data_IF_542720475691
#
_entry.id   IF_542720475691
#
_cell.length_a   1.000
_cell.length_b   1.000
_cell.length_c   1.000
_cell.angle_alpha   90.00
_cell.angle_beta   90.00
_cell.angle_gamma   90.00
#
_symmetry.space_group_name_H-M   'P 1'
#
loop_
_entity.id
_entity.type
_entity.pdbx_description
1 polymer ?
#
# COMPACT_ATOMS: atom_id res chain seq x y z
N UNK A 1 -6.82 18.41 -16.50
CA UNK A 1 -5.73 17.21 -16.39
C UNK A 1 -6.17 16.46 -15.19
N UNK A 2 -6.04 15.19 -14.61
CA UNK A 2 -6.58 14.36 -13.59
C UNK A 2 -5.26 14.78 -12.79
N UNK A 3 -5.60 15.03 -11.18
CA UNK A 3 -4.71 14.93 -10.15
C UNK A 3 -4.23 13.93 -9.50
N UNK A 4 -4.55 12.61 -9.81
CA UNK A 4 -4.28 11.41 -9.79
C UNK A 4 -3.52 10.42 -10.31
N UNK A 5 -2.30 9.45 -10.18
CA UNK A 5 -1.83 8.83 -10.89
C UNK A 5 -1.87 7.48 -10.43
N UNK A 6 -2.08 6.06 -11.01
CA UNK A 6 -2.12 4.90 -11.06
C UNK A 6 -0.76 4.48 -11.57
N UNK A 7 0.17 3.79 -10.52
CA UNK A 7 1.39 3.19 -11.32
C UNK A 7 1.34 2.10 -11.03
N UNK A 8 1.53 1.10 -11.84
CA UNK A 8 1.52 -0.51 -12.20
C UNK A 8 2.60 -1.27 -12.89
N UNK A 9 3.12 -2.06 -12.15
CA UNK A 9 4.02 -2.72 -12.74
C UNK A 9 3.70 -3.98 -13.19
N UNK A 10 3.11 -4.51 -14.54
CA UNK A 10 2.29 -5.20 -15.26
C UNK A 10 3.15 -6.27 -15.86
N UNK A 11 2.45 -7.45 -15.29
CA UNK A 11 2.46 -8.56 -16.74
C UNK A 11 1.53 -8.85 -17.47
N UNK A 12 1.87 -10.30 -17.90
CA UNK A 12 0.55 -11.21 -18.57
C UNK A 12 -0.81 -11.16 -17.77
N UNK A 13 -0.41 -11.28 -16.96
CA UNK A 13 -1.42 -11.60 -15.94
C UNK A 13 -2.46 -10.53 -14.48
N UNK A 14 -1.65 -9.33 -15.13
CA UNK A 14 -2.04 -8.07 -14.34
C UNK A 14 -3.69 -8.12 -14.44
N UNK A 15 -4.28 -7.69 -13.37
CA UNK A 15 -5.42 -7.43 -13.47
C UNK A 15 -6.03 -5.64 -13.46
N UNK A 16 -5.11 -5.08 -14.10
CA UNK A 16 -5.23 -3.42 -14.05
C UNK A 16 -6.14 -2.86 -14.96
N UNK A 17 -6.44 -3.98 -16.04
CA UNK A 17 -7.89 -3.83 -16.84
C UNK A 17 -8.97 -3.12 -15.93
N UNK A 18 -9.60 -3.80 -15.17
CA UNK A 18 -10.01 -3.78 -14.21
C UNK A 18 -10.64 -2.22 -13.49
N UNK A 19 -9.48 -1.47 -13.44
CA UNK A 19 -8.68 -0.22 -12.99
C UNK A 19 -9.12 0.98 -14.18
N UNK A 20 -9.29 0.89 -15.25
CA UNK A 20 -10.00 1.69 -16.27
C UNK A 20 -11.20 1.18 -16.96
N UNK A 21 -12.02 0.54 -16.34
CA UNK A 21 -12.91 -0.31 -17.19
C UNK A 21 -14.53 0.77 -17.04
N UNK A 22 -14.43 1.60 -16.97
CA UNK A 22 -15.10 2.83 -16.84
C UNK A 22 -14.15 3.92 -17.75
N UNK A 23 -15.30 4.90 -18.94
CA UNK A 23 -14.87 6.23 -19.54
C UNK A 23 -14.06 6.86 -19.05
N UNK A 24 -13.12 7.50 -19.64
CA UNK A 24 -11.71 8.09 -19.09
C UNK A 24 -12.55 9.59 -18.39
N UNK A 25 -13.92 10.53 -19.12
CA UNK A 25 -14.14 11.04 -18.42
C UNK A 25 -14.83 11.25 -16.94
N UNK A 26 -14.98 9.63 -16.54
CA UNK A 26 -15.47 9.45 -14.90
C UNK A 26 -14.29 8.79 -14.31
N UNK A 27 -13.16 8.65 -14.88
CA UNK A 27 -12.03 8.84 -13.69
C UNK A 27 -11.67 9.75 -13.33
N UNK A 28 -11.28 9.56 -12.17
CA UNK A 28 -10.49 10.92 -11.48
C UNK A 28 -9.05 11.09 -11.26
N UNK A 29 -8.25 9.74 -12.15
CA UNK A 29 -6.89 9.63 -12.27
C UNK A 29 -6.38 9.18 -13.70
N UNK A 30 -5.20 9.43 -14.35
CA UNK A 30 -4.21 9.04 -15.33
C UNK A 30 -3.86 6.87 -14.78
N UNK A 31 -3.55 6.43 -15.31
CA UNK A 31 -3.06 5.12 -15.63
C UNK A 31 -1.70 5.46 -16.39
N UNK A 32 -0.21 4.63 -15.55
CA UNK A 32 0.82 4.58 -16.14
C UNK A 32 1.21 2.89 -16.14
N UNK A 33 1.04 2.49 -17.18
CA UNK A 33 1.41 1.01 -17.30
C UNK A 33 3.01 0.61 -17.65
N UNK A 34 3.59 0.18 -16.12
CA UNK A 34 5.13 0.07 -16.37
C UNK A 34 5.01 -1.79 -16.90
N UNK A 35 5.54 -1.95 -18.37
CA UNK A 35 4.99 -3.74 -17.96
C UNK A 35 6.15 -4.00 -18.14
N UNK A 36 6.81 -5.53 -17.57
CA UNK A 36 7.85 -6.34 -17.84
C UNK A 36 7.83 -7.06 -18.78
N UNK A 37 6.73 -7.71 -18.95
CA UNK A 37 6.65 -8.61 -20.14
C UNK A 37 6.24 -7.85 -21.56
N UNK A 38 7.57 -8.27 -22.28
CA UNK A 38 7.73 -8.11 -23.80
C UNK A 38 6.09 -8.63 -24.38
N UNK A 39 5.70 -9.46 -24.45
CA UNK A 39 4.26 -9.89 -25.00
C UNK A 39 2.94 -9.19 -23.92
N UNK A 40 2.91 -9.08 -23.38
CA UNK A 40 2.22 -7.92 -22.40
C UNK A 40 2.19 -6.72 -23.03
N UNK A 41 3.07 -5.86 -23.74
CA UNK A 41 3.36 -4.87 -23.56
C UNK A 41 3.25 -4.84 -25.44
N UNK A 42 3.53 -5.85 -25.85
CA UNK A 42 3.06 -5.69 -27.58
C UNK A 42 1.81 -6.03 -27.56
N UNK A 43 1.22 -6.61 -26.87
CA UNK A 43 -0.78 -6.16 -26.45
C UNK A 43 -1.39 -4.91 -26.07
N UNK A 44 -0.11 -4.03 -26.01
CA UNK A 44 -1.12 -2.90 -25.36
C UNK A 44 -1.40 -2.03 -26.00
N UNK A 45 -3.10 -2.04 -26.53
CA UNK A 45 -3.47 -0.99 -27.20
C UNK A 45 -3.66 0.74 -26.50
N UNK A 46 -3.39 1.68 -26.96
CA UNK A 46 -3.41 2.84 -26.57
C UNK A 46 -4.93 3.18 -25.93
N UNK A 47 -5.10 3.65 -24.70
CA UNK A 47 -6.54 4.29 -24.39
C UNK A 47 -6.23 5.77 -24.00
N UNK A 48 -7.33 6.64 -24.03
CA UNK A 48 -7.44 7.74 -23.42
C UNK A 48 -6.83 7.80 -22.05
N UNK A 49 -6.08 9.09 -21.51
CA UNK A 49 -5.30 8.83 -20.33
C UNK A 49 -4.67 7.46 -19.78
N UNK A 50 -4.79 6.56 -20.55
CA UNK A 50 -3.67 5.26 -20.14
C UNK A 50 -2.55 5.03 -21.18
N UNK A 51 -1.19 5.22 -20.66
CA UNK A 51 0.21 5.59 -20.58
C UNK A 51 0.72 4.55 -20.34
N UNK A 52 1.50 3.50 -21.46
CA UNK A 52 2.47 2.47 -21.26
C UNK A 52 3.74 2.63 -21.59
N UNK A 53 4.73 1.90 -20.67
CA UNK A 53 6.25 1.80 -20.85
C UNK A 53 6.87 0.46 -20.51
N UNK A 54 7.60 -0.03 -21.53
CA UNK A 54 8.33 -0.99 -21.23
C UNK A 54 9.42 -0.99 -19.68
N UNK A 55 9.62 -1.67 -18.99
CA UNK A 55 10.64 -1.40 -17.86
C UNK A 55 11.40 -2.73 -17.29
N UNK A 56 12.37 -3.66 -17.41
CA UNK A 56 12.74 -4.45 -16.88
C UNK A 56 13.23 -4.36 -15.42
N UNK A 57 13.44 -5.34 -14.83
CA UNK A 57 12.99 -5.41 -13.23
C UNK A 57 12.30 -5.48 -12.19
N UNK A 58 12.08 -5.83 -11.20
CA UNK A 58 11.32 -5.90 -10.02
C UNK A 58 9.86 -4.95 -9.94
N UNK A 59 9.53 -5.03 -8.75
CA UNK A 59 8.46 -3.87 -8.61
C UNK A 59 8.86 -2.66 -8.14
N UNK A 60 9.87 -2.42 -7.12
CA UNK A 60 10.61 -1.12 -6.62
C UNK A 60 11.38 -0.41 -8.01
N UNK A 61 12.41 -1.18 -8.47
CA UNK A 61 13.78 -0.74 -9.17
C UNK A 61 12.96 -0.19 -10.33
N UNK A 62 12.13 -0.74 -10.28
CA UNK A 62 11.20 -1.13 -12.43
C UNK A 62 10.13 0.39 -11.89
N UNK A 63 10.05 0.67 -10.79
CA UNK A 63 9.20 1.98 -10.45
C UNK A 63 9.89 3.14 -9.97
N UNK A 64 11.07 2.92 -9.63
CA UNK A 64 12.17 3.88 -10.01
C UNK A 64 12.72 4.40 -11.35
N UNK A 65 12.71 3.23 -11.80
CA UNK A 65 13.38 3.80 -13.53
C UNK A 65 11.82 4.32 -14.62
N UNK A 66 10.97 4.07 -13.90
CA UNK A 66 9.71 4.21 -14.42
C UNK A 66 9.29 6.24 -14.21
N UNK A 67 9.65 6.31 -12.65
CA UNK A 67 9.36 7.59 -12.30
C UNK A 67 10.75 8.74 -11.85
N UNK A 68 11.66 8.58 -12.15
CA UNK A 68 12.82 9.12 -11.82
C UNK A 68 13.13 10.48 -12.68
N UNK A 69 13.07 10.63 -14.14
CA UNK A 69 12.75 11.29 -15.02
C UNK A 69 11.30 12.18 -15.32
N UNK A 70 10.25 11.75 -14.17
CA UNK A 70 9.12 12.32 -14.60
C UNK A 70 8.96 13.74 -13.38
N UNK A 71 7.96 14.63 -14.09
CA UNK A 71 7.58 15.60 -13.52
C UNK A 71 6.60 14.96 -11.78
N UNK A 72 7.28 14.55 -11.21
CA UNK A 72 6.37 13.90 -9.73
C UNK A 72 5.25 15.56 -9.61
N UNK A 73 5.34 16.71 -9.87
CA UNK A 73 4.37 18.01 -9.24
C UNK A 73 2.91 17.66 -10.08
N UNK A 74 3.41 17.34 -11.49
CA UNK A 74 1.79 16.75 -12.38
C UNK A 74 0.94 16.39 -11.86
N UNK A 75 1.10 15.38 -10.45
CA UNK A 75 -0.34 15.04 -10.01
C UNK A 75 -0.09 14.97 -8.19
N UNK A 76 -0.82 14.75 -7.65
CA UNK A 76 -0.99 15.38 -6.03
C UNK A 76 -1.19 13.53 -5.43
N UNK A 77 -1.40 12.53 -5.89
CA UNK A 77 -1.39 11.45 -5.52
C UNK A 77 -0.92 10.34 -6.12
N UNK A 78 -0.46 9.58 -6.16
CA UNK A 78 0.34 8.18 -6.85
C UNK A 78 0.14 6.85 -5.75
N UNK A 79 -0.95 6.10 -6.63
CA UNK A 79 -1.19 4.48 -6.04
C UNK A 79 -0.29 4.02 -7.06
N UNK A 80 0.54 3.07 -5.80
CA UNK A 80 1.54 1.92 -6.51
C UNK A 80 1.20 0.59 -6.06
N UNK A 81 -0.18 0.46 -6.84
CA UNK A 81 -0.19 -1.51 -6.11
C UNK A 81 0.33 -2.49 -6.81
N UNK A 82 0.35 -3.96 -6.78
CA UNK A 82 0.77 -4.79 -7.19
C UNK A 82 0.04 -5.46 -8.01
N UNK A 83 0.26 -5.94 -8.95
CA UNK A 83 -0.74 -6.60 -10.07
C UNK A 83 -1.77 -7.33 -10.15
N UNK A 84 -1.80 -8.23 -9.24
CA UNK A 84 -2.74 -9.36 -8.37
C UNK A 84 -3.67 -8.60 -7.48
N UNK A 85 -4.12 -7.07 -7.50
CA UNK A 85 -5.28 -6.59 -6.90
C UNK A 85 -6.59 -6.44 -7.69
N UNK A 86 -7.82 -7.36 -7.16
CA UNK A 86 -8.22 -6.94 -7.66
C UNK A 86 -9.44 -5.57 -7.14
N UNK A 87 -9.81 -4.60 -7.98
CA UNK A 87 -10.82 -3.53 -7.42
C UNK A 87 -11.40 -2.66 -8.51
N UNK A 88 -12.59 -2.58 -8.37
CA UNK A 88 -13.03 -1.71 -9.62
C UNK A 88 -12.35 0.09 -10.18
N UNK A 89 -12.51 0.42 -11.13
CA UNK A 89 -12.31 1.76 -11.50
C UNK A 89 -12.74 2.49 -10.60
N UNK A 90 -14.24 2.26 -10.53
CA UNK A 90 -15.01 3.48 -9.18
C UNK A 90 -14.31 3.18 -7.82
N UNK A 91 -14.10 2.01 -7.01
CA UNK A 91 -13.15 2.30 -6.04
C UNK A 91 -11.81 2.81 -5.90
N UNK A 92 -11.09 2.63 -7.36
CA UNK A 92 -10.05 4.04 -7.12
C UNK A 92 -10.36 5.25 -7.24
N UNK A 93 -11.17 6.05 -7.82
CA UNK A 93 -12.21 7.07 -7.99
C UNK A 93 -12.40 7.14 -6.05
N UNK A 94 -13.00 6.33 -5.49
CA UNK A 94 -13.27 6.77 -4.05
C UNK A 94 -11.87 6.54 -3.31
N UNK A 95 -10.79 5.98 -3.31
CA UNK A 95 -9.54 5.93 -2.91
C UNK A 95 -8.69 7.36 -2.86
N UNK A 96 -8.86 8.07 -4.32
CA UNK A 96 -8.35 9.34 -4.41
C UNK A 96 -8.97 10.30 -4.17
N UNK A 97 -10.91 10.01 -4.24
CA UNK A 97 -11.44 11.38 -3.22
C UNK A 97 -11.57 10.91 -1.67
N UNK A 98 -11.31 9.89 -0.85
CA UNK A 98 -10.74 9.68 0.12
C UNK A 98 -9.67 10.50 0.79
N UNK A 99 -8.58 10.03 0.01
CA UNK A 99 -6.80 10.89 0.22
C UNK A 99 -7.27 12.31 0.24
N UNK A 100 -8.35 13.06 -0.85
CA UNK A 100 -8.16 14.56 -0.40
C UNK A 100 -9.35 14.35 0.54
N UNK A 101 -10.56 13.84 0.65
CA UNK A 101 -11.42 14.82 1.49
C UNK A 101 -10.77 14.83 3.11
N UNK A 102 -10.34 13.57 3.40
CA UNK A 102 -9.65 13.07 4.71
C UNK A 102 -8.10 13.67 5.20
N UNK A 103 -7.42 14.52 3.79
CA UNK A 103 -6.41 15.18 3.82
C UNK A 103 -5.03 13.88 3.95
N UNK A 104 -5.44 13.15 3.52
CA UNK A 104 -4.56 12.03 3.84
C UNK A 104 -3.24 12.03 2.96
N UNK A 105 -2.04 11.73 3.49
CA UNK A 105 -0.65 11.49 3.02
C UNK A 105 0.22 10.37 2.39
N UNK A 106 -0.84 9.26 2.96
CA UNK A 106 -0.63 7.91 2.81
C UNK A 106 -1.72 7.06 3.25
N UNK A 107 -2.42 6.20 1.99
CA UNK A 107 -3.34 5.25 2.49
C UNK A 107 -3.13 3.88 1.82
N UNK A 108 -3.95 2.75 2.38
CA UNK A 108 -4.11 1.92 1.03
C UNK A 108 -5.90 1.90 1.46
N UNK A 109 -6.67 0.83 0.41
CA UNK A 109 -8.05 0.25 0.74
C UNK A 109 -7.35 -0.86 1.48
N UNK A 110 -8.44 -1.47 2.23
CA UNK A 110 -8.94 -2.88 3.11
C UNK A 110 -8.51 -3.45 1.91
N UNK A 111 -8.26 -4.91 2.87
CA UNK A 111 -8.38 -5.93 2.31
C UNK A 111 -9.91 -7.19 2.21
N UNK A 112 -10.44 -7.42 0.91
CA UNK A 112 -12.06 -8.21 1.36
C UNK A 112 -11.62 -9.76 2.41
N UNK A 113 -12.31 -10.07 2.81
CA UNK A 113 -12.10 -11.51 3.96
C UNK A 113 -11.40 -12.66 2.99
N UNK A 114 -11.67 -12.93 1.51
CA UNK A 114 -11.12 -13.56 0.91
C UNK A 114 -9.39 -13.44 0.57
N UNK A 115 -9.19 -12.35 0.91
CA UNK A 115 -8.05 -11.88 0.27
C UNK A 115 -6.81 -12.91 1.05
N UNK A 116 -5.25 -12.82 0.14
CA UNK A 116 -4.03 -12.97 0.86
C UNK A 116 -3.79 -12.02 1.44
N UNK A 117 -2.75 -12.35 2.93
CA UNK A 117 -2.65 -11.14 3.38
C UNK A 117 -1.31 -11.53 4.49
N UNK A 118 -0.19 -10.51 4.65
CA UNK A 118 0.58 -10.13 5.39
C UNK A 118 0.48 -10.21 6.71
N UNK A 119 -0.78 -9.47 6.79
CA UNK A 119 -0.88 -8.08 7.67
C UNK A 119 -2.47 -8.47 7.97
N UNK A 120 -3.13 -9.26 8.78
CA UNK A 120 -4.31 -9.12 9.40
C UNK A 120 -4.86 -7.82 9.69
N UNK A 121 -4.01 -6.99 10.16
CA UNK A 121 -4.55 -5.29 10.25
C UNK A 121 -5.68 -4.91 9.18
N UNK A 122 -4.88 -4.85 7.83
CA UNK A 122 -5.41 -4.61 6.83
C UNK A 122 -6.77 -5.13 5.92
N UNK A 123 -6.88 -6.29 6.68
CA UNK A 123 -8.12 -6.71 6.70
C UNK A 123 -9.72 -6.00 7.10
N UNK A 124 -10.49 -5.66 6.11
CA UNK A 124 -11.58 -4.36 5.98
C UNK A 124 -12.61 -5.25 7.34
N UNK A 125 -12.64 -3.75 7.93
CA UNK A 125 -13.31 -3.62 9.39
C UNK A 125 -14.93 -3.10 9.33
N UNK A 126 -16.07 -3.91 9.09
CA UNK A 126 -17.12 -3.61 9.45
C UNK A 126 -17.62 -2.39 10.63
N UNK A 127 -17.74 -1.51 10.38
CA UNK A 127 -18.51 -0.17 10.74
C UNK A 127 -16.83 1.09 11.02
N UNK A 128 -16.52 0.85 10.00
CA UNK A 128 -15.37 1.86 10.14
C UNK A 128 -15.05 2.44 8.66
N UNK A 129 -14.98 4.13 8.95
CA UNK A 129 -14.69 4.65 7.30
C UNK A 129 -13.21 4.31 7.29
N UNK A 130 -12.26 4.72 8.17
CA UNK A 130 -11.09 4.90 7.85
C UNK A 130 -10.37 4.57 9.40
N UNK A 131 -8.81 3.68 9.18
CA UNK A 131 -8.56 3.52 10.59
C UNK A 131 -6.97 4.33 10.43
N UNK A 132 -6.89 5.11 11.19
CA UNK A 132 -5.74 5.74 11.49
C UNK A 132 -4.77 4.70 12.17
N UNK A 133 -3.33 4.49 11.22
CA UNK A 133 -2.27 3.57 11.58
C UNK A 133 -0.70 4.41 11.67
N UNK A 134 -0.13 3.50 11.98
CA UNK A 134 1.36 3.34 11.69
C UNK A 134 1.69 3.08 11.13
N UNK A 135 1.12 2.18 9.62
CA UNK A 135 1.92 1.05 8.98
C UNK A 135 0.96 1.19 7.69
N UNK A 136 1.09 1.35 6.75
CA UNK A 136 0.74 1.01 5.30
C UNK A 136 1.45 -0.07 4.64
N UNK A 137 1.34 -1.10 4.10
CA UNK A 137 1.73 -2.44 3.58
C UNK A 137 2.45 -1.59 2.31
N UNK A 138 3.90 -2.38 1.65
CA UNK A 138 4.18 -1.97 0.34
C UNK A 138 3.22 -2.58 -0.85
N UNK A 139 2.27 -3.15 -0.89
CA UNK A 139 1.22 -4.57 -1.55
C UNK A 139 0.99 -3.26 -2.27
N UNK A 140 0.10 -2.20 -1.66
CA UNK A 140 -0.68 -1.40 -2.47
C UNK A 140 -1.22 0.56 -1.98
N UNK A 141 0.09 0.85 -1.67
CA UNK A 141 0.00 2.05 -0.94
C UNK A 141 0.19 2.97 -2.02
N UNK A 142 -0.91 3.82 -1.30
CA UNK A 142 -1.14 5.27 -2.16
C UNK A 142 -0.71 6.44 -1.28
N UNK A 143 0.07 7.10 -1.94
CA UNK A 143 1.31 8.26 -1.64
C UNK A 143 0.87 9.77 -2.03
N UNK A 144 1.21 10.89 -1.20
CA UNK A 144 1.08 12.16 -1.80
C UNK A 144 2.40 12.27 -2.15
N UNK A 145 2.20 13.12 -3.15
CA UNK A 145 3.44 13.78 -4.08
C UNK A 145 4.69 13.86 -3.29
N UNK A 146 4.93 14.25 -1.61
CA UNK A 146 5.66 15.14 -1.22
C UNK A 146 6.23 13.78 -0.23
N UNK A 147 5.68 12.38 0.07
CA UNK A 147 5.59 11.13 0.48
C UNK A 147 6.39 10.33 -0.72
N UNK A 148 6.14 10.87 -2.19
CA UNK A 148 6.72 9.96 -2.88
C UNK A 148 8.29 10.21 -3.22
N UNK A 149 8.22 11.62 -3.39
CA UNK A 149 9.45 12.17 -3.89
C UNK A 149 10.88 12.09 -2.64
N UNK A 150 10.43 11.66 -1.39
CA UNK A 150 11.19 11.37 -0.39
C UNK A 150 11.33 9.83 -0.55
N UNK A 151 10.05 9.29 -0.96
CA UNK A 151 10.75 7.19 -1.03
C UNK A 151 11.29 7.08 -2.54
N UNK A 152 11.31 7.70 -3.40
CA UNK A 152 11.71 6.76 -5.01
C UNK A 152 13.42 7.04 -4.88
N UNK A 153 13.90 7.67 -4.23
CA UNK A 153 15.20 7.35 -4.42
C UNK A 153 15.55 5.82 -3.46
N UNK A 154 14.61 5.63 -2.65
CA UNK A 154 14.90 4.27 -1.93
C UNK A 154 14.75 2.98 -3.02
N UNK A 155 13.72 3.31 -3.56
CA UNK A 155 13.32 2.33 -4.82
C UNK A 155 14.24 1.89 -5.03
N UNK A 156 15.23 2.81 -5.77
CA UNK A 156 16.88 2.74 -6.67
C UNK A 156 17.37 1.06 -5.99
N UNK A 157 17.46 0.00 -6.84
CA UNK A 157 18.21 -0.89 -6.45
C UNK A 157 17.57 -2.17 -5.96
N UNK A 158 16.39 -1.88 -5.54
CA UNK A 158 15.07 -2.60 -3.95
C UNK A 158 14.35 -3.79 -5.78
N UNK A 159 14.71 -4.99 -5.35
CA UNK A 159 13.31 -5.72 -6.01
C UNK A 159 12.47 -5.92 -5.14
N UNK A 160 12.34 -6.31 -3.68
CA UNK A 160 11.24 -6.92 -3.05
C UNK A 160 11.02 -5.53 -2.29
N UNK A 161 11.79 -4.45 -2.00
CA UNK A 161 11.09 -3.31 -1.29
C UNK A 161 10.77 -3.61 0.68
N UNK A 162 11.43 -4.74 0.90
CA UNK A 162 11.06 -5.18 2.05
C UNK A 162 11.64 -4.41 3.31
N UNK A 163 10.77 -3.82 3.86
CA UNK A 163 11.12 -3.04 4.83
C UNK A 163 10.89 -1.08 4.60
N UNK A 164 10.40 -1.07 3.08
CA UNK A 164 10.06 0.39 2.97
C UNK A 164 8.48 1.12 3.60
N UNK A 165 7.86 -0.03 4.13
CA UNK A 165 6.44 0.17 5.11
C UNK A 165 7.12 0.31 6.57
N UNK A 166 8.35 0.09 7.19
CA UNK A 166 8.87 0.82 8.56
C UNK A 166 8.80 2.33 8.21
N UNK A 167 8.97 3.04 6.89
CA UNK A 167 9.39 4.55 6.84
C UNK A 167 8.85 5.71 7.20
N UNK A 168 7.42 5.03 6.01
CA UNK A 168 7.18 6.50 5.24
C UNK A 168 6.52 6.65 6.74
N UNK A 169 5.90 6.29 7.11
CA UNK A 169 4.63 6.83 8.26
C UNK A 169 5.30 7.12 9.16
N UNK A 170 6.72 7.10 9.41
CA UNK A 170 7.44 8.17 10.25
C UNK A 170 8.24 8.99 9.87
N UNK A 171 7.76 9.87 8.54
CA UNK A 171 8.46 11.18 8.36
C UNK A 171 7.60 12.26 8.59
N UNK A 172 8.06 12.96 8.64
CA UNK A 172 7.33 14.52 9.58
C UNK A 172 6.43 14.71 8.64
N UNK A 173 6.78 14.89 6.85
CA UNK A 173 5.74 14.72 6.05
C UNK A 173 4.06 13.87 5.99
N UNK A 174 4.54 12.91 6.79
CA UNK A 174 3.53 11.46 7.03
C UNK A 174 2.17 11.94 7.65
N UNK A 175 2.65 13.09 9.21
CA UNK A 175 1.68 13.00 9.77
C UNK A 175 0.84 12.25 10.75
N UNK A 176 0.42 11.73 12.26
CA UNK A 176 -0.23 10.80 12.70
C UNK A 176 -1.58 10.61 11.88
N UNK A 177 -2.72 11.97 12.19
CA UNK A 177 -3.81 11.91 11.55
C UNK A 177 -3.85 11.76 9.71
N UNK A 178 -2.95 11.13 9.35
CA UNK A 178 -2.81 11.59 7.65
C UNK A 178 -2.91 9.90 7.29
N UNK A 179 -2.03 9.52 7.90
CA UNK A 179 -2.05 7.61 7.36
C UNK A 179 -3.19 7.20 7.79
N UNK A 180 -3.73 6.40 7.04
CA UNK A 180 -4.77 5.88 7.08
C UNK A 180 -5.00 4.17 6.73
N UNK A 181 -5.93 3.59 7.01
CA UNK A 181 -6.58 2.21 6.15
C UNK A 181 -7.83 2.59 5.85
N UNK A 182 -8.51 2.57 4.57
CA UNK A 182 -9.99 3.10 3.97
C UNK A 182 -10.57 1.66 3.89
N UNK A 183 -11.54 1.59 5.53
CA UNK A 183 -12.64 0.58 4.99
C UNK A 183 -14.05 0.47 4.21
N UNK A 184 -14.22 1.67 3.78
CA UNK A 184 -14.99 1.72 2.82
C UNK A 184 -14.94 0.99 1.80
N UNK A 185 -13.29 1.07 1.57
CA UNK A 185 -12.96 0.59 0.05
C UNK A 185 -12.34 -0.75 0.20
N UNK A 186 -12.74 -1.81 -0.36
CA UNK A 186 -11.60 -2.81 -0.28
C UNK A 186 -11.03 -3.45 -1.55
N UNK A 187 -10.73 -3.83 -2.15
CA UNK A 187 -9.38 -4.48 -2.66
C UNK A 187 -9.65 -6.21 -2.61
N UNK A 188 -8.96 -7.32 -3.08
CA UNK A 188 -9.00 -8.34 -3.43
C UNK A 188 -7.95 -8.93 -3.54
N UNK A 189 -6.98 -9.33 -2.48
CA UNK A 189 -5.53 -10.04 -3.23
C UNK A 189 -5.69 -11.42 -3.25
N UNK A 190 -5.52 -11.18 -5.08
CA UNK A 190 -5.98 -13.00 -5.27
C UNK A 190 -4.39 -13.82 -5.29
N UNK A 191 -3.22 -13.50 -4.84
CA UNK A 191 -2.42 -14.36 -5.16
C UNK A 191 -2.07 -14.87 -3.87
N UNK A 192 -1.16 -15.95 -3.52
CA UNK A 192 -0.14 -16.21 -2.15
C UNK A 192 0.36 -15.84 -2.43
N UNK A 193 0.87 -14.21 -1.02
CA UNK A 193 2.14 -13.16 -0.88
C UNK A 193 3.24 -14.48 -1.25
N UNK A 194 4.20 -13.85 -1.62
CA UNK A 194 5.59 -13.55 -1.99
C UNK A 194 5.97 -15.03 -2.75
N UNK A 195 5.20 -15.36 -3.12
CA UNK A 195 5.34 -16.95 -4.08
C UNK A 195 6.12 -16.52 -4.73
N UNK A 196 5.80 -15.51 -5.76
CA UNK A 196 6.38 -14.97 -6.99
C UNK A 196 7.73 -14.47 -6.85
N UNK A 197 7.67 -13.51 -5.99
CA UNK A 197 8.78 -13.04 -5.77
C UNK A 197 10.15 -13.73 -5.31
N UNK A 198 10.04 -14.76 -4.42
CA UNK A 198 10.51 -16.09 -3.55
C UNK A 198 11.96 -16.30 -5.25
N UNK A 199 10.67 -16.68 -6.40
CA UNK A 199 11.58 -17.16 -7.48
C UNK A 199 12.04 -16.23 -8.23
N UNK A 200 11.84 -14.86 -8.37
CA UNK A 200 12.35 -13.93 -9.25
C UNK A 200 13.86 -13.77 -8.89
N UNK A 201 13.51 -13.31 -6.90
CA UNK A 201 14.99 -13.27 -6.57
C UNK A 201 16.46 -14.26 -6.53
N UNK A 202 15.30 -15.79 -6.50
CA UNK A 202 16.55 -16.52 -6.33
C UNK A 202 16.92 -16.45 -7.51
N UNK A 203 16.59 -15.85 -8.77
CA UNK A 203 16.93 -16.45 -10.28
C UNK A 203 17.54 -14.94 -10.74
N UNK A 204 17.75 -13.70 -9.62
CA UNK A 204 18.66 -12.67 -9.60
C UNK A 204 19.77 -12.94 -8.81
N UNK A 205 20.81 -12.04 -9.04
CA UNK A 205 22.71 -11.43 -8.18
C UNK A 205 21.96 -10.32 -7.39
N UNK A 206 20.95 -10.03 -6.99
CA UNK A 206 20.95 -9.07 -6.17
C UNK A 206 20.42 -9.58 -4.76
N UNK A 207 20.43 -8.38 -3.69
CA UNK A 207 20.12 -8.21 -2.35
C UNK A 207 18.84 -9.53 -2.26
N UNK A 208 19.13 -10.61 -0.77
CA UNK A 208 17.99 -10.77 -0.57
C UNK A 208 16.78 -9.87 0.55
N UNK A 209 15.85 -9.98 0.35
CA UNK A 209 14.96 -9.26 1.40
C UNK A 209 15.33 -8.77 2.77
N UNK A 210 16.06 -9.55 3.28
CA UNK A 210 16.17 -9.95 5.07
C UNK A 210 17.72 -8.71 4.78
N UNK A 211 19.05 -8.74 3.19
CA UNK A 211 19.77 -8.15 2.96
C UNK A 211 18.97 -6.53 2.95
N UNK A 212 17.89 -6.49 2.00
CA UNK A 212 17.29 -4.96 1.69
C UNK A 212 16.85 -4.46 2.82
N UNK A 213 16.71 -5.36 3.74
CA UNK A 213 16.08 -4.51 4.94
C UNK A 213 17.00 -4.30 5.72
N UNK A 214 18.06 -4.98 6.28
CA UNK A 214 19.64 -4.77 6.55
C UNK A 214 20.15 -3.05 6.22
N UNK A 215 19.80 -3.09 5.29
CA UNK A 215 20.24 -1.56 4.36
C UNK A 215 19.66 -0.37 4.76
N UNK A 216 17.92 -0.70 4.53
CA UNK A 216 17.06 0.43 5.41
C UNK A 216 17.19 0.46 6.84
N UNK A 217 17.43 -0.37 7.63
CA UNK A 217 17.63 -0.16 8.76
C UNK A 217 18.97 0.70 9.23
N UNK A 218 20.26 0.04 8.55
CA UNK A 218 21.15 0.95 8.52
C UNK A 218 21.09 2.73 8.84
N UNK A 219 20.35 2.73 7.30
CA UNK A 219 20.11 4.13 6.68
C UNK A 219 19.35 5.02 7.56
N UNK A 220 18.79 4.23 8.20
CA UNK A 220 17.65 4.98 9.47
C UNK A 220 17.10 4.97 10.64
N UNK A 221 18.70 4.12 10.91
CA UNK A 221 19.19 3.75 12.26
C UNK A 221 18.13 2.99 13.35
N UNK A 222 17.57 1.86 12.32
CA UNK A 222 16.09 1.22 12.82
C UNK A 222 16.81 -0.22 13.70
N UNK A 223 16.23 0.00 14.95
CA UNK A 223 16.42 -1.05 16.09
C UNK A 223 16.01 -2.78 15.56
N UNK A 224 14.53 -2.38 15.19
CA UNK A 224 13.26 -2.70 15.15
C UNK A 224 12.31 -3.11 14.34
N UNK A 225 11.71 -3.64 13.57
CA UNK A 225 10.40 -3.75 12.80
C UNK A 225 9.38 -3.03 13.22
N UNK A 226 8.63 -2.26 12.47
CA UNK A 226 7.54 -1.71 12.61
C UNK A 226 6.74 -2.27 13.13
N UNK A 227 5.63 -2.77 14.30
CA UNK A 227 4.43 -3.14 14.19
C UNK A 227 3.60 -2.28 13.91
N UNK A 228 1.93 -2.83 12.75
CA UNK A 228 1.18 -1.90 12.63
C UNK A 228 0.06 -1.80 14.06
N UNK A 229 -0.48 -0.78 14.38
CA UNK A 229 -1.14 -0.44 15.42
C UNK A 229 -1.69 0.57 15.04
N UNK A 230 -3.09 0.48 15.28
CA UNK A 230 -4.43 1.41 14.73
C UNK A 230 -5.02 2.45 16.20
N UNK A 231 -4.46 3.65 16.14
CA UNK A 231 -4.66 4.58 17.24
C UNK A 231 -5.69 5.07 16.94
N UNK A 232 -6.03 5.49 15.81
CA UNK A 232 -7.69 6.48 15.94
C UNK A 232 -8.45 6.04 14.69
N UNK A 233 -9.41 6.21 14.52
CA UNK A 233 -10.52 5.80 13.09
C UNK A 233 -11.84 6.30 13.16
N UNK A 234 -12.57 6.59 12.46
CA UNK A 234 -13.52 7.11 12.15
C UNK A 234 -14.37 5.89 11.74
N UNK A 235 -15.84 6.17 12.06
CA UNK A 235 -16.88 5.39 12.50
C UNK A 235 -17.36 5.51 11.41
N UNK A 236 -18.54 4.80 10.59
CA UNK A 236 -19.43 4.36 9.73
C UNK A 236 -20.56 5.42 10.30
N UNK A 237 -20.60 7.05 10.19
CA UNK A 237 -21.54 7.38 10.79
C UNK A 237 -20.48 8.78 11.01
N UNK A 238 -19.62 8.78 10.57
CA UNK A 238 -18.62 10.33 11.05
C UNK A 238 -18.07 10.32 12.07
N UNK A 239 -17.97 9.73 13.45
CA UNK A 239 -17.73 9.90 14.41
C UNK A 239 -16.23 9.12 14.71
N UNK A 240 -15.42 10.76 15.24
CA UNK A 240 -14.36 9.90 15.39
C UNK A 240 -13.90 9.05 16.51
N UNK A 241 -12.93 8.30 16.38
CA UNK A 241 -12.63 7.67 17.79
C UNK A 241 -11.15 7.39 18.12
N UNK A 242 -10.39 7.42 19.31
CA UNK A 242 -9.32 7.19 19.64
C UNK A 242 -9.24 6.53 20.87
N UNK A 243 -7.82 5.77 21.01
CA UNK A 243 -7.38 4.90 22.51
C UNK A 243 -7.63 3.50 21.79
N UNK A 244 -6.62 2.67 22.05
CA UNK A 244 -6.25 1.40 21.73
C UNK A 244 -7.02 0.48 22.27
N UNK A 245 -6.99 0.62 23.08
CA UNK A 245 -8.07 -0.53 24.13
C UNK A 245 -9.41 -0.63 23.20
N UNK A 246 -10.30 0.76 23.35
CA UNK A 246 -11.40 0.79 22.49
C UNK A 246 -11.71 0.50 21.28
N UNK A 247 -10.77 0.48 20.21
CA UNK A 247 -10.44 0.26 18.82
C UNK A 247 -10.22 -0.88 18.99
N UNK A 248 -9.21 -1.59 19.74
CA UNK A 248 -9.46 -2.95 19.49
C UNK A 248 -10.13 -3.94 20.09
N UNK A 249 -11.23 -3.33 20.87
CA UNK A 249 -12.27 -4.52 21.23
C UNK A 249 -13.34 -4.07 20.01
N UNK A 250 -13.27 -3.04 19.46
CA UNK A 250 -14.36 -2.67 18.55
C UNK A 250 -14.03 -3.32 17.14
N UNK A 251 -12.64 -3.25 16.58
CA UNK A 251 -12.33 -4.19 15.47
C UNK A 251 -12.22 -5.55 15.73
N UNK A 252 -11.53 -5.89 16.99
CA UNK A 252 -12.76 -7.72 17.60
C UNK A 252 -13.49 -7.95 17.36
N UNK A 253 -14.12 -7.22 17.60
CA UNK A 253 -16.06 -7.35 17.76
C UNK A 253 -16.69 -7.65 15.98
N UNK A 254 -15.63 -6.10 15.23
CA UNK A 254 -16.41 -6.34 14.33
C UNK A 254 -15.69 -7.27 13.12
N UNK A 255 -14.54 -7.84 13.06
CA UNK A 255 -14.12 -9.22 12.15
C UNK A 255 -14.66 -10.24 12.59
N UNK A 256 -14.84 -10.59 14.13
CA UNK A 256 -15.91 -12.19 14.71
C UNK A 256 -17.19 -12.08 14.24
N UNK A 257 -17.21 -10.97 14.29
CA UNK A 257 -19.07 -10.78 13.20
C UNK A 257 -18.95 -11.22 11.35
N UNK A 258 -17.76 -10.99 11.12
CA UNK A 258 -17.77 -11.65 9.79
C UNK A 258 -17.00 -12.40 9.61
N UNK A 259 -16.88 -13.47 10.52
CA UNK A 259 -15.34 -14.54 10.57
C UNK A 259 -15.29 -16.08 9.81
N UNK A 260 -16.75 -15.80 9.34
CA UNK A 260 -16.97 -16.69 8.63
C UNK A 260 -17.25 -16.57 7.34
N UNK A 261 -17.09 -15.18 6.36
CA UNK A 261 -17.02 -15.08 5.52
C UNK A 261 -15.15 -15.03 5.13
N UNK A 262 -14.34 -14.90 5.87
CA UNK A 262 -12.57 -14.91 5.63
C UNK A 262 -12.60 -16.40 4.88
N UNK A 263 -11.19 -16.68 4.19
CA UNK A 263 -11.09 -17.28 2.93
C UNK A 263 -10.19 -18.25 4.13
N UNK A 264 -9.83 -18.34 5.67
CA UNK A 264 -9.50 -19.09 6.70
C UNK A 264 -10.14 -18.53 8.09
N UNK A 265 -11.37 -19.08 8.36
CA UNK A 265 -11.50 -18.66 9.64
C UNK A 265 -10.61 -18.85 10.92
N UNK A 266 -10.01 -19.57 10.60
CA UNK A 266 -8.74 -19.97 11.41
C UNK A 266 -7.76 -19.00 11.72
N UNK A 267 -7.38 -18.91 10.47
CA UNK A 267 -6.27 -17.91 10.20
C UNK A 267 -6.73 -16.35 10.62
N UNK A 268 -8.14 -15.99 10.24
CA UNK A 268 -8.70 -14.67 10.80
C UNK A 268 -8.76 -14.83 12.20
N UNK A 269 -9.16 -15.44 13.12
CA UNK A 269 -9.35 -15.97 14.33
C UNK A 269 -7.92 -15.48 15.50
N UNK A 270 -6.84 -16.30 14.47
CA UNK A 270 -5.28 -15.81 14.86
C UNK A 270 -4.58 -14.36 14.76
N UNK A 271 -5.11 -14.03 13.70
CA UNK A 271 -5.38 -12.79 13.09
C UNK A 271 -5.49 -11.69 14.66
N UNK A 272 -6.83 -12.11 14.43
CA UNK A 272 -7.79 -10.68 15.20
C UNK A 272 -7.24 -10.98 16.76
N UNK A 273 -6.88 -11.99 17.55
CA UNK A 273 -6.03 -12.22 18.90
C UNK A 273 -4.46 -11.88 18.36
N UNK A 274 -3.64 -11.84 17.61
CA UNK A 274 -2.70 -11.18 17.28
C UNK A 274 -2.84 -9.43 17.37
N UNK A 275 -3.68 -8.94 16.74
CA UNK A 275 -4.16 -7.82 16.40
C UNK A 275 -4.65 -7.40 18.25
N UNK A 276 -5.37 -8.24 18.86
CA UNK A 276 -6.09 -7.72 20.01
C UNK A 276 -4.66 -7.27 21.10
N UNK A 277 -4.28 -8.40 21.25
CA UNK A 277 -2.44 -8.15 21.57
C UNK A 277 -1.59 -7.11 21.57
N UNK A 278 -1.46 -7.23 20.22
CA UNK A 278 -1.08 -5.85 19.74
C UNK A 278 -0.96 -4.15 19.99
N UNK A 279 -2.67 -4.09 20.47
CA UNK A 279 -2.91 -3.07 20.79
C UNK A 279 -3.39 -2.89 22.25
N UNK A 280 -2.94 -3.90 23.05
CA UNK A 280 -2.86 -4.04 24.28
C UNK A 280 -1.43 -3.61 24.64
N UNK A 281 -0.28 -4.78 23.85
CA UNK A 281 0.96 -4.68 24.57
C UNK A 281 2.03 -3.90 23.75
N UNK A 282 1.80 -3.66 22.41
CA UNK A 282 2.75 -2.89 21.61
C UNK A 282 2.77 -1.59 21.87
N UNK A 283 3.97 -0.77 21.67
CA UNK A 283 3.98 0.97 21.81
C UNK A 283 3.98 1.14 20.53
N UNK A 284 2.75 2.00 20.40
CA UNK A 284 2.80 2.81 19.19
C UNK A 284 3.96 3.47 18.82
N UNK A 285 4.60 3.16 17.41
CA UNK A 285 5.87 3.89 17.40
C UNK A 285 5.27 4.68 16.01
N UNK A 286 5.71 5.65 16.42
CA UNK A 286 5.22 7.36 15.91
C UNK A 286 6.48 8.46 15.67
N UNK A 287 7.48 7.54 16.29
CA UNK A 287 8.92 8.26 16.05
C UNK A 287 9.29 9.25 14.81
N UNK A 288 9.54 10.38 14.63
CA UNK A 288 9.75 10.71 13.24
C UNK A 288 11.30 10.25 13.50
N UNK A 289 11.70 9.67 11.57
CA UNK A 289 12.60 9.45 11.18
C UNK A 289 13.65 10.24 10.33
N UNK A 290 14.76 10.52 10.06
CA UNK A 290 15.64 10.86 8.99
C UNK A 290 16.17 9.75 8.38
N UNK A 291 16.88 9.88 7.11
CA UNK A 291 17.90 9.47 6.84
C UNK A 291 19.41 10.05 7.39
N UNK A 292 20.03 8.66 7.85
CA UNK A 292 21.47 9.59 8.14
C UNK A 292 21.81 10.29 7.34
N UNK A 293 22.72 11.38 7.43
CA UNK A 293 23.35 12.27 6.71
C UNK A 293 24.74 11.30 6.54
N UNK A 294 25.12 10.70 5.09
CA UNK A 294 26.77 10.66 5.39
C UNK A 294 27.35 11.16 6.13
N UNK A 295 28.22 10.91 7.42
CA UNK A 295 29.26 11.75 7.92
C UNK A 295 30.22 12.03 6.22
N UNK A 296 30.75 13.64 5.94
CA UNK A 296 31.45 13.48 4.84
C UNK A 296 33.16 13.25 5.24
#
# INVERSE_FOLDING_TARGET
MKNSLVVVRAGNKSLHHRWHEIPYEDRTYDLLISYFSDEAFAAFEPEPGVEAVLIKGGKWDGLFKTLADRDLEQYDYYWLPDDDLDISAADVNALFDAMQVHGLRIAQPSLTPESYFSHFVFSQCPGFVLRYTNYIEIMAPCLHKDILKKALPLFQGTMSGYGLDYIWCRWAEAGAFRTAILDEIAMHHTRPVGKNLKVAMAESNNLSSEEEEAVLKQMFDLSRRTVPVVFAAILQGGQPISGRLQLGWRMCRAWMSVLPKFRSASEARSGIFKIARRQLIKPLDMTTISMKQESP
#
